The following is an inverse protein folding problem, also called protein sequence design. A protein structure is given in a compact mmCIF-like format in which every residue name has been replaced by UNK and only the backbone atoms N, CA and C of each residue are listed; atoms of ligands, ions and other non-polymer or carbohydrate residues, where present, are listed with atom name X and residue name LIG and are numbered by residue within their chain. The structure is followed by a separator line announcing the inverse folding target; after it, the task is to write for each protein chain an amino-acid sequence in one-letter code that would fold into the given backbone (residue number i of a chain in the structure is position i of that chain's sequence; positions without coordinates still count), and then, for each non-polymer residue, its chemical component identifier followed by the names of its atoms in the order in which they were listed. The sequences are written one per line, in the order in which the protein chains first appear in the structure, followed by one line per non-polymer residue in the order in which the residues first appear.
data_IF_160942235352
#
_entry.id   IF_160942235352
#
_cell.length_a   1.000
_cell.length_b   1.000
_cell.length_c   1.000
_cell.angle_alpha   90.00
_cell.angle_beta   90.00
_cell.angle_gamma   90.00
#
_symmetry.space_group_name_H-M   'P 1'
#
loop_
_entity.id
_entity.type
_entity.pdbx_description
1 polymer ?
#
# COMPACT_ATOMS: atom_id res chain seq x y z
N UNK A 1 -11.52 -10.67 1.00
CA UNK A 1 -13.64 -10.45 1.21
C UNK A 1 -14.46 -10.79 0.96
N UNK A 2 -15.09 -11.84 1.76
CA UNK A 2 -15.44 -13.01 1.18
C UNK A 2 -17.18 -12.87 0.99
N UNK A 3 -17.76 -11.31 1.03
CA UNK A 3 -18.93 -10.89 1.16
C UNK A 3 -18.93 -9.97 -0.21
N UNK A 4 -19.81 -9.22 -0.64
CA UNK A 4 -19.79 -7.80 -1.40
C UNK A 4 -20.48 -7.03 -0.29
N UNK A 5 -21.35 -7.52 0.65
CA UNK A 5 -22.17 -6.87 1.33
C UNK A 5 -22.14 -7.70 2.75
N UNK A 6 -22.29 -6.79 4.08
CA UNK A 6 -21.93 -5.36 3.85
C UNK A 6 -20.64 -5.53 3.81
N UNK A 7 -19.67 -4.06 4.25
CA UNK A 7 -18.37 -3.65 4.27
C UNK A 7 -17.75 -4.33 5.49
N UNK A 8 -16.46 -4.84 5.20
CA UNK A 8 -15.65 -5.26 5.96
C UNK A 8 -15.47 -4.29 7.17
N UNK A 9 -15.40 -3.14 6.92
CA UNK A 9 -15.71 -2.03 8.41
C UNK A 9 -16.48 -1.95 9.08
N UNK A 10 -18.00 -2.66 8.66
CA UNK A 10 -19.05 -3.16 9.68
C UNK A 10 -18.47 -4.24 10.80
N UNK A 11 -17.91 -5.30 10.09
CA UNK A 11 -17.25 -6.12 11.08
C UNK A 11 -16.48 -5.98 12.05
N UNK A 12 -15.60 -4.73 11.74
CA UNK A 12 -14.56 -4.45 12.20
C UNK A 12 -15.46 -3.48 13.95
N UNK A 13 -15.99 -2.39 13.07
CA UNK A 13 -16.62 -1.52 13.71
C UNK A 13 -17.72 -2.20 14.85
N UNK A 14 -18.16 -3.76 14.61
CA UNK A 14 -19.13 -4.35 15.80
C UNK A 14 -18.11 -5.28 16.76
N UNK A 15 -16.79 -5.55 16.04
CA UNK A 15 -16.60 -6.54 17.09
C UNK A 15 -15.21 -5.45 17.75
N UNK A 16 -14.87 -4.66 17.81
CA UNK A 16 -14.55 -3.05 18.44
C UNK A 16 -15.19 -2.84 19.61
N UNK A 17 -16.44 -2.96 19.46
CA UNK A 17 -17.58 -1.91 20.27
C UNK A 17 -17.55 -0.56 20.20
N UNK A 18 -17.03 -0.36 18.79
CA UNK A 18 -17.06 1.53 18.57
C UNK A 18 -18.59 1.85 18.34
N UNK A 19 -18.53 3.35 18.95
CA UNK A 19 -20.00 4.31 19.11
C UNK A 19 -20.59 4.50 17.58
N UNK A 20 -22.13 4.08 18.08
CA UNK A 20 -23.20 4.35 16.71
C UNK A 20 -22.62 5.51 15.72
N UNK A 21 -22.06 6.90 16.27
CA UNK A 21 -22.13 7.85 15.54
C UNK A 21 -20.21 7.90 14.93
N UNK A 22 -19.95 6.60 14.76
CA UNK A 22 -18.65 6.60 13.42
C UNK A 22 -19.44 5.95 12.47
N UNK A 23 -19.14 6.94 11.59
CA UNK A 23 -19.09 6.48 9.91
C UNK A 23 -18.18 4.76 9.74
N UNK A 24 -18.60 4.11 9.04
CA UNK A 24 -17.85 2.90 8.21
C UNK A 24 -17.90 2.93 7.19
N UNK A 25 -16.83 2.22 6.03
CA UNK A 25 -16.63 2.07 4.67
C UNK A 25 -15.67 1.49 4.27
N UNK A 26 -15.80 0.60 3.20
CA UNK A 26 -14.68 0.19 2.95
C UNK A 26 -14.08 0.79 2.00
N UNK A 27 -12.65 1.42 2.20
CA UNK A 27 -12.00 1.88 0.55
C UNK A 27 -11.17 0.90 -0.43
N UNK A 28 -11.40 0.82 -1.40
CA UNK A 28 -10.71 -0.17 -2.66
C UNK A 28 -9.33 0.73 -3.49
N UNK A 29 -8.29 0.61 -3.13
CA UNK A 29 -7.53 0.87 -4.71
C UNK A 29 -6.10 -0.04 -4.77
N UNK A 30 -6.11 -1.25 -4.80
CA UNK A 30 -5.53 -2.45 -4.54
C UNK A 30 -4.28 -2.39 -3.81
N UNK A 31 -3.06 -2.15 -3.88
CA UNK A 31 -1.96 -2.01 -2.52
C UNK A 31 -1.67 -0.61 -2.24
N UNK A 32 -2.68 0.56 -2.89
CA UNK A 32 -2.82 1.63 -2.75
C UNK A 32 -3.84 1.78 -1.60
N UNK A 33 -4.82 1.25 -1.15
CA UNK A 33 -6.02 0.88 0.06
C UNK A 33 -5.22 1.94 0.95
N UNK A 34 -4.91 1.42 2.06
CA UNK A 34 -4.23 2.06 3.52
C UNK A 34 -3.72 3.41 3.03
N UNK A 35 -2.81 3.57 1.64
CA UNK A 35 -2.28 5.20 1.74
C UNK A 35 -3.18 6.29 1.57
N UNK A 36 -4.54 5.46 0.60
CA UNK A 36 -5.46 6.43 0.22
C UNK A 36 -6.24 6.81 1.40
N UNK A 37 -6.77 5.84 2.31
CA UNK A 37 -7.36 5.95 3.42
C UNK A 37 -7.10 6.70 4.19
N UNK A 38 -5.21 7.21 4.79
CA UNK A 38 -4.13 8.18 5.46
C UNK A 38 -5.04 9.40 4.50
N UNK A 39 -5.02 9.47 3.52
CA UNK A 39 -4.91 10.94 2.69
C UNK A 39 -6.31 11.52 3.04
N UNK A 40 -7.40 10.43 2.36
CA UNK A 40 -8.78 10.86 3.01
C UNK A 40 -9.14 11.01 4.33
N UNK A 41 -8.63 10.33 5.47
CA UNK A 41 -8.73 10.58 7.09
C UNK A 41 -7.82 12.00 7.17
N UNK A 42 -6.90 12.50 6.40
CA UNK A 42 -5.88 13.51 6.62
C UNK A 42 -7.47 14.42 6.54
N UNK A 43 -7.58 14.65 5.51
CA UNK A 43 -8.35 16.02 4.49
C UNK A 43 -10.19 15.63 5.17
N UNK A 44 -10.85 14.89 5.87
CA UNK A 44 -11.64 15.04 6.82
C UNK A 44 -11.59 15.29 8.29
N UNK A 45 -10.27 14.80 8.86
CA UNK A 45 -9.54 15.82 10.03
C UNK A 45 -9.66 16.82 9.99
N UNK A 46 -8.71 17.35 8.77
CA UNK A 46 -8.57 19.01 8.46
C UNK A 46 -9.65 19.70 8.20
N UNK A 47 -10.85 18.86 7.61
CA UNK A 47 -12.17 19.69 7.70
C UNK A 47 -13.00 19.91 8.74
N UNK A 48 -12.75 19.30 9.56
CA UNK A 48 -13.57 18.95 11.12
C UNK A 48 -14.57 17.96 10.78
N UNK A 49 -14.68 17.60 9.90
CA UNK A 49 -15.90 16.43 9.76
C UNK A 49 -15.73 15.46 10.79
N UNK A 50 -15.01 14.69 11.05
CA UNK A 50 -14.07 14.00 12.18
C UNK A 50 -13.07 14.16 12.79
N UNK A 51 -12.94 13.92 13.82
CA UNK A 51 -11.97 14.07 15.26
C UNK A 51 -10.69 13.15 14.59
N UNK A 52 -11.29 11.80 14.26
CA UNK A 52 -10.28 10.34 14.57
C UNK A 52 -10.58 9.95 13.77
N UNK A 53 -9.79 9.15 13.00
CA UNK A 53 -10.07 7.34 12.18
C UNK A 53 -9.05 6.54 12.75
N UNK A 54 -10.08 5.13 12.21
CA UNK A 54 -9.10 4.22 12.20
C UNK A 54 -9.21 3.34 11.13
N UNK A 55 -8.09 3.31 10.55
CA UNK A 55 -7.80 2.31 9.29
C UNK A 55 -7.18 1.59 9.71
N UNK A 56 -7.79 0.14 9.12
CA UNK A 56 -7.64 -0.91 9.72
C UNK A 56 -7.33 -1.46 7.90
N UNK A 57 -6.48 -2.89 7.97
CA UNK A 57 -6.42 -3.64 6.68
C UNK A 57 -5.79 -5.01 7.26
N UNK A 58 -6.56 -5.94 6.18
CA UNK A 58 -6.25 -7.13 6.57
C UNK A 58 -6.38 -8.30 5.48
N UNK A 59 -5.28 -8.34 5.12
CA UNK A 59 -5.06 -9.12 3.50
C UNK A 59 -4.87 -10.41 4.33
N UNK A 60 -5.07 -11.53 3.02
CA UNK A 60 -5.59 -12.95 3.11
C UNK A 60 -5.11 -13.92 1.60
N UNK A 61 -4.04 -14.12 1.76
CA UNK A 61 -3.60 -14.90 0.34
C UNK A 61 -4.10 -16.16 -0.20
N UNK A 62 -4.29 -16.85 1.23
CA UNK A 62 -3.99 -18.18 1.52
C UNK A 62 -5.19 -18.88 -0.40
N UNK A 63 -6.35 -18.37 -0.38
CA UNK A 63 -7.38 -18.70 -1.12
C UNK A 63 -6.61 -18.54 -2.47
N UNK A 64 -6.38 -17.60 -3.05
CA UNK A 64 -5.98 -17.49 -4.05
C UNK A 64 -4.70 -18.27 -4.36
N UNK A 65 -3.81 -18.17 -3.40
CA UNK A 65 -2.59 -19.13 -3.63
C UNK A 65 -3.30 -20.86 -3.50
N UNK A 66 -3.87 -20.65 -3.04
CA UNK A 66 -4.12 -22.82 -3.21
C UNK A 66 -5.13 -23.01 -4.29
N UNK A 67 -5.55 -22.06 -4.88
CA UNK A 67 -6.72 -22.30 -6.38
C UNK A 67 -5.49 -21.99 -7.65
N UNK A 68 -4.72 -21.26 -7.40
CA UNK A 68 -3.58 -20.34 -8.40
C UNK A 68 -2.74 -22.40 -8.31
N UNK A 69 -2.41 -22.85 -7.35
CA UNK A 69 -1.66 -23.80 -6.96
C UNK A 69 -2.36 -25.03 -7.86
N UNK A 70 -3.48 -25.59 -7.25
CA UNK A 70 -4.42 -26.44 -7.92
C UNK A 70 -4.53 -26.01 -9.28
N UNK A 71 -4.72 -25.30 -9.99
CA UNK A 71 -4.55 -24.84 -11.34
C UNK A 71 -3.50 -25.25 -12.26
N UNK A 72 -2.21 -24.89 -11.89
CA UNK A 72 -1.14 -25.27 -11.94
C UNK A 72 -0.58 -26.45 -11.96
N UNK A 73 -1.10 -27.43 -11.29
CA UNK A 73 -1.01 -28.52 -11.63
C UNK A 73 -1.78 -29.63 -12.46
N UNK A 74 -2.33 -29.37 -12.83
CA UNK A 74 -3.33 -29.49 -14.11
C UNK A 74 -2.48 -29.95 -15.10
N UNK A 75 -2.82 -31.20 -16.23
CA UNK A 75 -1.79 -31.61 -16.98
C UNK A 75 -2.07 -30.86 -17.78
N UNK A 76 -2.80 -29.97 -18.28
CA UNK A 76 -2.98 -29.32 -19.19
C UNK A 76 -2.47 -27.45 -18.78
N UNK A 77 -1.81 -27.09 -17.67
CA UNK A 77 -1.20 -26.04 -17.14
C UNK A 77 0.06 -25.51 -18.54
N UNK A 78 0.32 -24.63 -19.12
CA UNK A 78 1.51 -24.50 -19.74
C UNK A 78 2.03 -23.29 -18.94
N UNK A 79 3.67 -23.32 -19.40
CA UNK A 79 5.29 -21.92 -19.27
C UNK A 79 4.01 -21.20 -19.04
N UNK A 80 3.49 -20.79 -20.05
CA UNK A 80 2.80 -19.11 -19.82
C UNK A 80 1.67 -19.00 -18.70
N UNK A 81 1.01 -20.20 -18.41
CA UNK A 81 -0.16 -20.04 -17.30
C UNK A 81 0.86 -19.74 -15.85
N UNK A 82 2.16 -20.40 -15.72
CA UNK A 82 3.36 -20.27 -14.73
C UNK A 82 3.59 -18.83 -14.38
N UNK A 83 4.02 -17.94 -15.71
CA UNK A 83 4.24 -17.11 -15.55
C UNK A 83 3.76 -15.67 -15.53
N UNK A 84 2.03 -16.17 -15.79
CA UNK A 84 0.99 -15.14 -15.71
C UNK A 84 0.29 -15.10 -14.24
N UNK A 85 0.37 -16.26 -13.49
CA UNK A 85 -0.16 -16.17 -12.28
C UNK A 85 0.92 -16.25 -11.05
N UNK A 86 2.43 -16.15 -11.56
CA UNK A 86 3.50 -16.09 -10.62
C UNK A 86 3.40 -15.05 -9.47
N UNK A 87 2.62 -13.93 -9.62
CA UNK A 87 2.39 -13.00 -8.93
C UNK A 87 1.79 -13.46 -7.71
N UNK A 88 0.79 -14.56 -7.98
CA UNK A 88 -0.46 -15.02 -6.92
C UNK A 88 0.44 -15.54 -5.92
N UNK A 89 1.34 -16.46 -6.43
CA UNK A 89 2.15 -17.22 -5.28
C UNK A 89 3.39 -16.79 -4.68
N UNK A 90 3.38 -15.45 -4.94
CA UNK A 90 4.23 -14.52 -3.73
C UNK A 90 2.98 -13.45 -3.39
N UNK A 91 1.82 -13.15 -2.70
CA UNK A 91 0.82 -12.74 -2.15
C UNK A 91 1.73 -13.58 -0.91
N UNK A 92 1.38 -12.48 0.55
CA UNK A 92 1.00 -12.67 1.63
C UNK A 92 0.18 -12.44 2.44
N UNK A 93 0.29 -12.62 3.67
CA UNK A 93 -1.04 -12.14 4.75
C UNK A 93 -0.30 -11.62 6.02
N UNK A 94 -1.25 -10.75 6.16
CA UNK A 94 -0.68 -9.82 7.23
C UNK A 94 -2.05 -8.51 7.46
N UNK A 95 -1.75 -8.08 8.47
CA UNK A 95 -2.42 -7.27 8.75
C UNK A 95 -2.11 -5.81 9.48
N UNK A 96 -2.89 -4.69 9.59
CA UNK A 96 -2.19 -3.41 10.15
C UNK A 96 -3.48 -2.35 10.42
N UNK A 97 -2.85 -1.79 11.83
CA UNK A 97 -3.71 -0.51 11.64
C UNK A 97 -3.03 0.47 12.00
N UNK A 98 -4.12 1.41 11.99
CA UNK A 98 -3.28 3.20 12.37
C UNK A 98 -4.14 4.09 12.79
N UNK A 99 -4.29 4.66 14.07
CA UNK A 99 -4.99 5.47 14.51
C UNK A 99 -4.46 7.02 13.97
N UNK A 100 -5.37 8.18 13.56
CA UNK A 100 -4.74 9.37 13.01
C UNK A 100 -5.94 10.39 13.73
N UNK A 101 -5.31 11.31 14.12
CA UNK A 101 -6.12 12.47 14.63
C UNK A 101 -5.79 13.70 14.63
N UNK A 102 -6.34 14.95 15.15
CA UNK A 102 -5.73 16.59 15.13
C UNK A 102 -4.65 16.65 15.96
N UNK A 103 -3.85 17.37 14.90
CA UNK A 103 -2.24 17.59 15.59
C UNK A 103 -2.00 18.33 16.30
N UNK A 104 -2.75 19.49 16.95
CA UNK A 104 -3.37 20.42 18.04
C UNK A 104 -4.07 19.41 19.14
N UNK A 105 -4.77 18.15 18.97
CA UNK A 105 -5.38 18.06 20.20
C UNK A 105 -4.16 17.19 20.70
N UNK A 106 -3.04 16.30 19.94
CA UNK A 106 -2.27 15.59 20.20
C UNK A 106 -0.73 15.72 19.32
N UNK A 107 0.01 16.52 19.85
CA UNK A 107 1.28 17.60 19.99
C UNK A 107 2.56 16.50 19.95
N UNK A 108 2.50 15.58 20.30
CA UNK A 108 3.31 14.58 20.72
C UNK A 108 3.30 13.27 19.39
N UNK A 109 2.34 13.10 18.51
CA UNK A 109 1.86 12.56 17.76
C UNK A 109 2.97 13.18 16.55
N UNK A 110 3.18 11.86 15.72
CA UNK A 110 3.95 12.19 14.49
C UNK A 110 3.37 12.69 13.68
N UNK A 111 3.59 13.80 12.64
CA UNK A 111 2.46 14.30 11.74
C UNK A 111 2.70 13.63 10.28
N UNK A 112 1.40 13.41 9.67
CA UNK A 112 1.27 13.71 8.70
C UNK A 112 1.36 14.89 7.33
N UNK A 113 2.89 15.29 6.47
CA UNK A 113 3.04 16.31 6.09
C UNK A 113 2.32 16.64 4.91
N UNK A 114 1.82 15.81 4.27
CA UNK A 114 1.42 15.54 2.58
C UNK A 114 1.64 14.49 1.90
N UNK A 115 1.30 14.68 0.74
CA UNK A 115 1.51 13.52 -0.41
C UNK A 115 0.99 13.56 -1.43
N UNK A 116 1.29 12.84 -2.55
CA UNK A 116 0.76 12.90 -3.97
C UNK A 116 0.58 11.95 -4.68
N UNK A 117 -0.21 12.07 -5.42
CA UNK A 117 -1.45 10.43 -6.17
C UNK A 117 -0.82 10.94 -7.59
N UNK A 118 -0.51 10.18 -8.18
CA UNK A 118 -0.54 9.92 -9.81
C UNK A 118 -1.68 8.88 -10.39
N UNK A 119 -2.14 8.82 -11.32
CA UNK A 119 -2.87 7.88 -12.08
C UNK A 119 -2.20 7.62 -13.74
N UNK A 120 -2.11 6.19 -14.00
CA UNK A 120 -1.48 5.66 -15.26
C UNK A 120 -2.60 4.61 -15.92
N UNK A 121 -3.83 5.23 -16.10
CA UNK A 121 -4.89 4.30 -15.73
C UNK A 121 -5.13 3.34 -17.46
N UNK A 122 -4.69 3.90 -18.29
CA UNK A 122 -4.43 3.30 -19.97
C UNK A 122 -3.43 1.68 -19.19
N UNK A 123 -2.47 1.96 -18.13
CA UNK A 123 -2.54 0.41 -17.76
C UNK A 123 -3.21 -0.79 -17.04
N UNK A 124 -4.43 -0.14 -16.84
CA UNK A 124 -5.25 -1.12 -16.35
C UNK A 124 -5.91 -2.04 -16.31
N UNK A 125 -4.96 -2.90 -17.30
CA UNK A 125 -5.50 -4.40 -17.69
C UNK A 125 -4.47 -4.95 -17.50
N UNK A 126 -2.87 -4.72 -16.89
CA UNK A 126 -2.26 -5.04 -16.61
C UNK A 126 -2.08 -6.25 -15.88
N UNK A 127 -2.36 -6.05 -14.83
CA UNK A 127 -3.09 -6.90 -13.30
C UNK A 127 -4.51 -7.31 -13.37
N UNK A 128 -5.05 -7.93 -13.12
CA UNK A 128 -6.69 -7.89 -13.10
C UNK A 128 -6.58 -9.62 -12.19
N UNK A 129 -7.38 -9.43 -10.95
CA UNK A 129 -7.29 -10.33 -9.94
C UNK A 129 -8.82 -10.25 -9.29
N UNK A 130 -9.32 -11.50 -8.82
CA UNK A 130 -10.28 -11.68 -8.11
C UNK A 130 -9.96 -12.68 -7.00
N UNK A 131 -10.91 -13.04 -6.20
CA UNK A 131 -10.46 -14.05 -4.62
C UNK A 131 -9.74 -16.02 -5.74
N UNK A 132 -9.75 -15.90 -6.77
CA UNK A 132 -9.17 -16.70 -7.58
C UNK A 132 -8.45 -17.24 -8.16
N UNK A 133 -8.37 -16.03 -9.16
CA UNK A 133 -6.65 -15.87 -10.12
C UNK A 133 -6.90 -14.53 -10.05
N UNK A 134 -5.43 -14.22 -10.34
CA UNK A 134 -4.23 -13.28 -10.63
C UNK A 134 -4.03 -13.33 -11.85
N UNK A 135 -4.12 -12.74 -12.99
CA UNK A 135 -3.11 -12.73 -14.08
C UNK A 135 -2.50 -11.27 -14.11
N UNK A 136 -1.14 -11.08 -14.35
CA UNK A 136 -0.20 -10.21 -14.40
C UNK A 136 0.92 -10.15 -15.59
N UNK A 137 0.76 -9.32 -16.13
CA UNK A 137 2.07 -8.95 -17.13
C UNK A 137 2.97 -7.88 -16.16
N UNK A 138 3.68 -8.99 -15.10
CA UNK A 138 4.84 -8.47 -14.39
C UNK A 138 5.80 -7.55 -15.27
N UNK A 139 6.26 -7.80 -16.20
CA UNK A 139 7.44 -6.75 -17.04
C UNK A 139 6.68 -5.76 -17.29
N UNK A 140 5.58 -5.51 -18.18
CA UNK A 140 4.78 -4.23 -18.45
C UNK A 140 4.06 -3.22 -17.33
N UNK A 141 3.81 -3.77 -16.11
CA UNK A 141 3.64 -3.17 -15.04
C UNK A 141 4.75 -2.89 -14.61
N UNK A 142 5.62 -3.54 -13.99
CA UNK A 142 7.16 -3.05 -13.64
C UNK A 142 7.46 -1.51 -14.33
N UNK A 143 7.60 -1.50 -15.53
CA UNK A 143 8.38 -0.84 -16.62
C UNK A 143 7.46 0.31 -16.18
N UNK A 144 5.80 0.35 -16.22
CA UNK A 144 5.37 1.53 -16.37
C UNK A 144 4.88 2.11 -15.01
N UNK A 145 4.95 1.27 -14.04
CA UNK A 145 5.26 1.33 -12.40
C UNK A 145 6.10 2.42 -12.04
N UNK A 146 7.62 2.23 -12.70
CA UNK A 146 8.45 2.74 -12.25
C UNK A 146 8.25 4.36 -13.61
N UNK A 147 7.89 4.53 -14.23
CA UNK A 147 8.26 5.82 -15.48
C UNK A 147 6.66 6.42 -14.48
N UNK A 148 5.74 6.10 -14.18
CA UNK A 148 4.77 7.10 -13.26
C UNK A 148 4.82 7.46 -11.54
N UNK A 149 6.07 6.46 -11.31
CA UNK A 149 7.03 6.41 -9.85
C UNK A 149 7.87 8.15 -9.99
N UNK A 150 8.17 7.83 -11.15
CA UNK A 150 9.31 8.94 -11.93
C UNK A 150 8.85 10.26 -12.51
N UNK A 151 7.58 10.62 -12.69
CA UNK A 151 7.06 11.19 -13.32
C UNK A 151 6.14 11.97 -12.00
N UNK A 152 5.61 11.25 -11.23
CA UNK A 152 5.48 11.50 -9.51
C UNK A 152 6.35 12.28 -8.84
N UNK A 153 7.62 11.82 -9.18
CA UNK A 153 9.03 12.58 -8.52
C UNK A 153 9.18 13.59 -8.78
N UNK A 154 9.23 13.81 -10.49
CA UNK A 154 9.32 15.32 -11.05
C UNK A 154 8.00 16.35 -11.12
N UNK A 155 7.26 15.94 -11.08
CA UNK A 155 6.13 16.79 -11.36
C UNK A 155 5.67 17.20 -9.31
N UNK A 156 6.55 18.25 -9.32
CA UNK A 156 5.88 19.49 -7.93
C UNK A 156 4.47 19.07 -8.06
N UNK A 157 3.45 18.76 -7.38
CA UNK A 157 2.57 19.68 -7.15
C UNK A 157 1.81 19.79 -5.85
N UNK A 158 0.77 21.11 -5.72
CA UNK A 158 0.13 21.36 -4.94
C UNK A 158 0.72 21.84 -4.06
N UNK A 159 1.80 22.15 -3.33
CA UNK A 159 2.57 22.18 -2.90
C UNK A 159 3.64 21.77 -2.38
N UNK A 160 3.11 19.97 -2.51
CA UNK A 160 3.95 19.15 -1.69
C UNK A 160 5.43 19.24 -2.73
N UNK A 161 6.57 18.93 -2.38
CA UNK A 161 7.91 18.71 -3.38
C UNK A 161 8.55 17.35 -2.68
N UNK A 162 9.44 16.76 -4.10
CA UNK A 162 10.08 16.00 -3.46
C UNK A 162 10.89 16.16 -2.45
N UNK A 163 10.70 15.57 -0.89
CA UNK A 163 11.56 16.68 -0.11
C UNK A 163 13.32 15.46 -0.32
N UNK A 164 14.12 16.67 0.29
CA UNK A 164 15.53 17.06 -0.25
C UNK A 164 15.86 15.49 0.51
N UNK A 165 16.07 15.64 2.03
CA UNK A 165 16.51 14.54 3.07
C UNK A 165 15.71 13.91 3.54
N UNK A 166 16.06 12.63 3.14
CA UNK A 166 14.84 11.34 3.45
C UNK A 166 15.55 10.58 4.51
N UNK A 167 15.22 10.18 5.46
CA UNK A 167 15.68 9.69 6.67
C UNK A 167 15.33 7.65 6.61
N UNK A 168 14.08 7.63 5.97
CA UNK A 168 14.02 6.15 5.55
C UNK A 168 12.75 6.49 4.50
N UNK A 169 12.73 5.39 4.24
CA UNK A 169 11.69 5.08 2.59
C UNK A 169 11.28 3.92 2.95
N UNK A 170 9.00 3.60 2.89
CA UNK A 170 8.99 2.48 3.68
C UNK A 170 8.12 2.94 2.15
N UNK A 171 8.69 1.42 1.49
CA UNK A 171 7.94 1.35 0.22
C UNK A 171 7.09 0.16 -0.08
N UNK A 172 6.21 0.29 -1.24
CA UNK A 172 5.56 -1.32 -1.33
C UNK A 172 6.69 -1.76 -1.91
N UNK A 173 6.31 -3.41 -0.98
CA UNK A 173 7.57 -4.40 -1.75
C UNK A 173 6.55 -5.19 -2.06
N UNK A 174 6.94 -5.79 -3.79
CA UNK A 174 6.38 -7.50 -4.12
C UNK A 174 7.84 -7.86 -4.32
N UNK A 175 9.33 -7.56 -4.37
CA UNK A 175 10.15 -8.77 -4.67
C UNK A 175 11.60 -7.87 -5.19
N UNK A 176 12.41 -8.40 -4.54
CA UNK A 176 13.69 -7.87 -4.91
C UNK A 176 14.05 -6.99 -6.05
N UNK A 177 13.94 -7.39 -6.97
CA UNK A 177 14.10 -7.01 -8.05
C UNK A 177 13.44 -5.84 -7.97
N UNK A 178 11.62 -5.67 -7.77
CA UNK A 178 11.26 -4.30 -7.62
C UNK A 178 12.04 -3.72 -7.05
N UNK A 179 11.56 -3.85 -5.41
CA UNK A 179 12.84 -2.69 -4.19
C UNK A 179 13.86 -2.23 -5.07
N UNK A 180 14.87 -3.09 -5.92
CA UNK A 180 15.86 -2.33 -6.40
C UNK A 180 15.93 -1.42 -8.05
N UNK A 181 14.83 -2.07 -8.44
CA UNK A 181 14.78 -0.85 -9.89
C UNK A 181 14.29 0.26 -9.41
N UNK A 182 13.19 0.60 -8.22
CA UNK A 182 12.30 1.14 -7.36
C UNK A 182 13.56 2.65 -7.09
N UNK A 183 14.53 1.98 -6.30
CA UNK A 183 15.78 2.65 -5.70
C UNK A 183 16.11 3.17 -6.74
N UNK A 184 16.95 2.16 -8.09
CA UNK A 184 17.78 2.78 -8.89
C UNK A 184 16.83 3.72 -9.58
N UNK A 185 15.74 3.98 -10.12
CA UNK A 185 14.73 4.95 -10.91
C UNK A 185 14.64 5.82 -10.16
N UNK A 186 14.55 6.03 -8.66
CA UNK A 186 14.23 7.01 -7.71
C UNK A 186 15.42 7.55 -7.25
N UNK A 187 16.80 7.42 -7.57
CA UNK A 187 17.79 7.76 -6.79
C UNK A 187 17.63 7.44 -5.20
N UNK A 188 16.79 6.55 -4.58
CA UNK A 188 16.79 6.21 -3.59
C UNK A 188 17.91 5.55 -2.99
N UNK A 189 18.68 5.59 -2.22
CA UNK A 189 19.87 4.49 -1.40
C UNK A 189 19.06 3.16 -0.47
N UNK A 190 19.61 2.28 -1.02
CA UNK A 190 18.72 1.22 -0.69
C UNK A 190 19.06 0.72 0.69
N UNK A 191 19.82 1.58 1.48
CA UNK A 191 20.10 1.66 2.79
C UNK A 191 18.75 2.47 3.69
N UNK A 192 18.18 3.23 3.28
CA UNK A 192 17.68 3.86 3.60
C UNK A 192 15.97 2.76 3.42
N UNK A 193 15.78 1.97 2.63
CA UNK A 193 14.86 0.83 2.89
C UNK A 193 14.60 -0.42 3.67
N UNK A 194 13.85 -0.59 4.45
CA UNK A 194 13.86 -1.35 5.64
C UNK A 194 12.95 -2.47 4.86
N UNK A 195 13.28 -4.12 4.34
CA UNK A 195 12.64 -4.74 3.47
C UNK A 195 12.17 -6.08 4.82
N UNK A 196 10.46 -6.30 4.21
CA UNK A 196 9.75 -7.17 5.21
C UNK A 196 8.91 -8.09 4.18
N UNK A 197 9.29 -8.08 2.98
CA UNK A 197 8.68 -9.05 1.93
C UNK A 197 9.69 -10.33 1.87
N UNK A 198 11.19 -10.24 2.47
CA UNK A 198 11.70 -11.63 2.42
C UNK A 198 10.82 -12.55 3.56
N UNK A 199 9.87 -11.77 4.55
CA UNK A 199 9.48 -12.36 5.54
C UNK A 199 7.81 -12.69 5.21
N UNK A 200 6.93 -11.95 4.73
CA UNK A 200 5.80 -11.83 4.49
C UNK A 200 4.80 -11.95 3.27
N UNK A 201 6.38 -11.61 2.24
CA UNK A 201 5.53 -12.18 0.77
C UNK A 201 5.39 -10.62 0.52
N UNK A 202 4.35 -10.18 -0.15
CA UNK A 202 3.54 -8.91 -1.04
C UNK A 202 2.54 -9.28 -0.27
N UNK A 203 2.26 -7.90 1.11
CA UNK A 203 0.91 -8.11 1.48
C UNK A 203 0.23 -7.36 0.92
N UNK A 204 0.36 -6.55 0.08
CA UNK A 204 -0.42 -5.78 -0.88
C UNK A 204 -0.88 -4.21 -0.14
N UNK A 205 -1.62 -3.77 0.34
CA UNK A 205 -2.06 -2.12 0.68
C UNK A 205 -1.22 -2.15 2.35
N UNK A 206 -0.80 -3.19 3.04
CA UNK A 206 -1.10 -3.65 4.21
C UNK A 206 1.04 -3.48 4.63
N UNK A 207 1.43 -3.92 3.26
CA UNK A 207 2.89 -3.80 3.19
C UNK A 207 3.53 -2.72 3.72
N UNK A 208 3.48 -1.46 3.67
CA UNK A 208 3.64 -0.27 4.14
C UNK A 208 3.59 0.42 5.50
N UNK A 209 2.18 0.00 6.18
CA UNK A 209 2.25 -0.26 7.79
C UNK A 209 2.96 -1.36 8.66
N UNK A 210 2.93 -2.13 7.78
CA UNK A 210 3.81 -3.11 8.41
C UNK A 210 5.16 -2.94 8.59
N UNK A 211 5.62 -2.59 6.90
CA UNK A 211 7.11 -1.68 7.32
C UNK A 211 7.51 -1.03 8.33
N UNK A 212 6.50 0.25 8.22
CA UNK A 212 6.70 1.26 9.36
C UNK A 212 6.60 0.87 10.68
N UNK A 213 5.43 -0.21 10.87
CA UNK A 213 5.45 -0.40 12.11
C UNK A 213 6.56 -1.14 12.76
N UNK A 214 7.33 -2.14 12.02
CA UNK A 214 8.54 -3.39 11.93
C UNK A 214 10.01 -2.28 12.28
N UNK A 215 10.10 -1.17 12.27
CA UNK A 215 11.23 -0.01 12.02
C UNK A 215 10.87 0.88 13.10
N UNK A 216 9.86 1.09 13.52
CA UNK A 216 9.43 2.00 13.97
C UNK A 216 10.09 2.54 15.94
N UNK A 217 10.61 1.40 16.63
CA UNK A 217 11.74 1.41 17.27
C UNK A 217 12.69 1.73 16.71
N UNK A 218 13.16 1.81 16.06
CA UNK A 218 14.86 2.56 15.47
C UNK A 218 14.56 4.00 15.01
N UNK A 219 13.23 4.74 14.55
CA UNK A 219 13.20 6.03 14.33
C UNK A 219 13.66 7.12 15.78
N UNK A 220 13.68 7.87 15.28
CA UNK A 220 13.76 9.31 15.66
C UNK A 220 12.77 10.71 15.66
N UNK A 221 12.82 11.49 16.91
CA UNK A 221 11.26 12.42 16.59
C UNK A 221 12.36 13.42 15.69
N UNK A 222 12.08 13.67 14.86
CA UNK A 222 12.20 14.99 13.44
C UNK A 222 12.77 14.02 12.77
N UNK A 223 12.87 12.69 12.70
CA UNK A 223 12.94 11.79 11.38
C UNK A 223 12.02 12.29 9.78
N UNK A 224 11.93 11.90 8.90
CA UNK A 224 11.47 12.27 7.68
C UNK A 224 11.18 11.04 7.22
N UNK A 225 10.04 10.72 6.91
CA UNK A 225 9.52 9.35 6.65
C UNK A 225 9.04 9.58 5.43
N UNK A 226 9.08 8.94 3.85
CA UNK A 226 8.84 9.16 3.02
C UNK A 226 7.83 7.31 2.77
N UNK A 227 6.56 7.40 2.77
CA UNK A 227 5.96 6.43 2.48
C UNK A 227 5.78 6.26 0.59
N UNK A 228 5.95 5.81 -0.29
CA UNK A 228 5.65 5.21 -1.32
C UNK A 228 5.24 4.05 -2.03
N UNK A 229 4.14 4.30 -2.57
CA UNK A 229 3.19 3.04 -2.71
C UNK A 229 3.41 3.23 -4.58
N UNK A 230 2.58 1.90 -4.97
CA UNK A 230 2.50 1.78 -6.69
C UNK A 230 1.74 0.33 -6.37
N UNK A 231 0.01 1.00 -7.26
CA UNK A 231 -0.61 -0.36 -7.16
C UNK A 231 -1.55 -0.61 -8.54
N UNK A 232 -1.78 -1.69 -8.75
CA UNK A 232 -2.56 -2.08 -10.32
C UNK A 232 -3.63 -0.81 -10.30
N UNK A 233 -3.56 0.03 -11.52
CA UNK A 233 -4.59 0.98 -12.08
C UNK A 233 -4.12 1.40 -13.01
N UNK A 234 -2.81 1.73 -13.47
CA UNK A 234 -1.84 1.36 -12.16
C UNK A 234 -2.17 2.93 -11.89
N UNK A 235 -2.00 3.08 -10.32
CA UNK A 235 -1.44 4.49 -9.56
C UNK A 235 -0.30 4.98 -8.46
N UNK A 236 0.50 5.69 -8.29
CA UNK A 236 1.66 5.84 -7.49
C UNK A 236 0.52 6.97 -6.17
N UNK A 237 1.07 6.64 -5.29
CA UNK A 237 1.22 7.42 -4.09
C UNK A 237 2.04 7.82 -3.37
N UNK A 238 2.61 8.72 -2.60
CA UNK A 238 3.54 9.40 -1.92
C UNK A 238 3.24 10.35 -0.59
N UNK A 239 3.54 9.48 0.48
CA UNK A 239 3.27 10.36 1.63
C UNK A 239 4.31 10.66 2.48
N UNK A 240 4.15 11.90 2.67
CA UNK A 240 5.09 12.35 4.16
C UNK A 240 5.11 12.46 5.39
N UNK A 241 5.67 11.48 5.95
CA UNK A 241 5.26 11.37 7.94
C UNK A 241 6.64 12.50 8.74
N UNK A 242 6.36 12.93 9.51
CA UNK A 242 7.53 13.24 10.33
C UNK A 242 7.27 12.74 11.38
N UNK A 243 8.05 11.88 12.27
CA UNK A 243 8.20 10.97 13.19
C UNK A 243 8.55 11.79 14.51
#
# INVERSE_FOLDING_TARGET
KHHLEPSVACAVHHQLGLSTACINFDLGNACLGFMNAIHLACTAIDAGFIKYALIVDGEGSRQTQLATIARLQLDSASFTDVFDEFASLTLGSGAAAMVLGNLDDHPEAHRVVGGMARAGTEHHTLCIGDLEKMTTDTKRLLEAGLDLAQHAREAASFGFEWPGAVDRFIIHQVSSVHTKLICERLGIDPALVPLTYPKFGNVGPAAIPITLAGVQHELLAGQRIVCLGIGSGLNTSLTEITW
#
